data_IF_259939768710
#
_entry.id   IF_259939768710
#
_cell.length_a   1.000
_cell.length_b   1.000
_cell.length_c   1.000
_cell.angle_alpha   90.00
_cell.angle_beta   90.00
_cell.angle_gamma   90.00
#
_symmetry.space_group_name_H-M   'P 1'
#
loop_
_entity.id
_entity.type
_entity.pdbx_description
1 polymer ?
#
# COMPACT_ATOMS: atom_id res chain seq x y z
N UNK A 1 3.29 3.71 29.34
CA UNK A 1 4.28 2.68 30.56
C UNK A 1 4.50 1.96 29.82
N UNK A 2 6.17 1.50 29.78
CA UNK A 2 7.22 0.34 29.72
C UNK A 2 6.66 -0.73 30.37
N UNK A 3 6.30 -1.78 29.80
CA UNK A 3 5.82 -3.19 30.60
C UNK A 3 7.11 -3.77 30.92
N UNK A 4 8.09 -3.48 32.34
CA UNK A 4 8.99 -3.73 33.06
C UNK A 4 9.47 -5.26 33.13
N UNK A 5 10.46 -5.40 32.28
CA UNK A 5 11.09 -6.97 31.94
C UNK A 5 11.77 -7.30 33.24
N UNK A 6 11.63 -8.44 34.18
CA UNK A 6 12.25 -8.65 35.34
C UNK A 6 12.63 -10.41 35.62
N UNK A 7 13.92 -9.83 35.63
CA UNK A 7 15.20 -10.93 36.20
C UNK A 7 14.83 -12.17 36.92
N UNK A 8 13.59 -12.07 38.22
CA UNK A 8 13.48 -12.90 39.11
C UNK A 8 11.97 -14.01 38.44
N UNK A 9 11.39 -13.86 37.24
CA UNK A 9 10.47 -13.95 36.80
C UNK A 9 10.39 -14.97 35.50
N UNK A 10 11.63 -14.64 34.54
CA UNK A 10 12.34 -14.80 33.35
C UNK A 10 14.01 -15.19 33.24
N UNK A 11 13.75 -15.92 33.06
CA UNK A 11 15.24 -16.75 32.51
C UNK A 11 16.25 -15.48 31.52
N UNK A 12 17.70 -15.55 31.73
CA UNK A 12 18.51 -15.17 31.12
C UNK A 12 18.29 -14.95 29.92
N UNK A 13 18.23 -16.15 29.15
CA UNK A 13 17.74 -16.22 27.67
C UNK A 13 16.66 -15.51 27.17
N UNK A 14 15.77 -15.29 28.15
CA UNK A 14 14.06 -14.61 27.68
C UNK A 14 14.93 -12.85 27.77
N UNK A 15 15.40 -12.17 28.79
CA UNK A 15 15.53 -11.11 29.48
C UNK A 15 16.89 -10.83 28.17
N UNK A 16 17.71 -11.84 27.63
CA UNK A 16 18.80 -11.66 25.81
C UNK A 16 18.14 -11.44 25.14
N UNK A 17 16.94 -12.20 24.95
CA UNK A 17 16.75 -12.11 23.51
C UNK A 17 14.84 -10.87 24.00
N UNK A 18 14.47 -10.78 24.96
CA UNK A 18 14.08 -9.04 25.20
C UNK A 18 14.70 -7.68 24.78
N UNK A 19 15.83 -7.98 25.21
CA UNK A 19 16.65 -7.22 25.35
C UNK A 19 17.21 -6.96 23.69
N UNK A 20 17.80 -7.85 22.91
CA UNK A 20 17.72 -8.17 21.66
C UNK A 20 17.12 -7.46 20.55
N UNK A 21 15.55 -7.66 21.20
CA UNK A 21 14.47 -7.26 20.58
C UNK A 21 14.65 -5.64 20.24
N UNK A 22 14.93 -4.78 21.66
CA UNK A 22 14.44 -3.78 21.80
C UNK A 22 15.99 -2.77 21.60
N UNK A 23 16.99 -3.59 21.70
CA UNK A 23 18.01 -2.04 21.68
C UNK A 23 18.53 -2.16 20.37
N UNK A 24 18.23 -1.33 19.68
CA UNK A 24 18.99 -0.50 18.59
C UNK A 24 19.83 -0.64 18.03
N UNK A 25 21.23 -1.34 18.84
CA UNK A 25 22.54 -1.62 18.03
C UNK A 25 22.83 -2.94 18.00
N UNK A 26 21.71 -3.92 18.37
CA UNK A 26 21.38 -5.37 17.73
C UNK A 26 21.38 -5.03 16.16
N UNK A 27 22.42 -6.01 15.48
CA UNK A 27 22.03 -6.57 13.72
C UNK A 27 20.89 -6.47 13.51
N UNK A 28 19.99 -7.45 14.59
CA UNK A 28 18.65 -7.98 14.36
C UNK A 28 17.51 -7.14 13.98
N UNK A 29 17.71 -6.33 15.38
CA UNK A 29 16.67 -5.10 15.51
C UNK A 29 17.17 -4.00 13.50
N UNK A 30 18.18 -3.92 13.21
CA UNK A 30 18.27 -2.96 12.31
C UNK A 30 18.15 -3.70 11.29
N UNK A 31 18.60 -4.38 11.35
CA UNK A 31 17.89 -5.84 9.70
C UNK A 31 15.93 -5.63 9.79
N UNK A 32 15.34 -5.67 11.29
CA UNK A 32 13.95 -5.23 11.03
C UNK A 32 13.36 -4.36 10.53
N UNK A 33 13.91 -3.20 10.62
CA UNK A 33 13.77 -1.59 10.26
C UNK A 33 13.75 -1.49 9.22
N UNK A 34 15.08 -1.86 8.62
CA UNK A 34 15.31 -1.75 7.03
C UNK A 34 14.72 -2.82 6.35
N UNK A 35 14.28 -3.47 6.62
CA UNK A 35 12.86 -4.53 5.76
C UNK A 35 11.91 -4.04 5.78
N UNK A 36 11.57 -3.35 6.79
CA UNK A 36 9.91 -2.67 7.05
C UNK A 36 10.23 -0.97 6.33
N UNK A 37 11.53 -0.56 6.12
CA UNK A 37 11.85 0.04 5.52
C UNK A 37 11.52 0.11 3.62
N UNK A 38 11.80 -0.79 3.18
CA UNK A 38 11.88 -1.55 2.07
C UNK A 38 10.70 -1.96 1.86
N UNK A 39 9.90 -2.80 2.44
CA UNK A 39 8.30 -3.30 2.26
C UNK A 39 7.41 -1.63 1.81
N UNK A 40 8.12 -1.07 2.67
CA UNK A 40 6.67 -0.03 2.94
C UNK A 40 7.16 0.79 1.43
N UNK A 41 8.36 1.22 0.77
CA UNK A 41 8.96 1.35 -0.55
C UNK A 41 8.26 0.82 -1.17
N UNK A 42 9.30 -0.21 -1.30
CA UNK A 42 7.73 -1.25 -2.78
C UNK A 42 6.91 -1.02 -2.43
N UNK A 43 5.72 -1.50 -1.91
CA UNK A 43 4.51 -1.05 -1.99
C UNK A 43 3.85 -0.06 -2.51
N UNK A 44 4.59 1.20 -2.10
CA UNK A 44 4.55 2.48 -2.48
C UNK A 44 4.90 2.99 -4.30
N UNK A 45 5.82 2.06 -4.65
CA UNK A 45 5.90 1.95 -5.81
C UNK A 45 5.15 1.22 -6.68
N UNK A 46 4.94 -0.51 -6.29
CA UNK A 46 3.65 -0.92 -6.67
C UNK A 46 2.49 -0.41 -6.87
N UNK A 47 2.34 0.29 -6.07
CA UNK A 47 0.84 1.35 -6.31
C UNK A 47 0.50 2.71 -6.74
N UNK A 48 1.87 3.11 -7.02
CA UNK A 48 2.19 4.61 -8.18
C UNK A 48 2.35 3.52 -9.80
N UNK A 49 2.78 2.63 -10.03
CA UNK A 49 2.77 1.78 -11.36
C UNK A 49 1.63 1.45 -11.81
N UNK A 50 0.65 1.15 -10.56
CA UNK A 50 -0.69 0.61 -10.78
C UNK A 50 -1.18 1.73 -10.86
N UNK A 51 -1.37 2.91 -10.67
CA UNK A 51 -1.74 4.20 -10.74
C UNK A 51 -1.57 4.69 -12.08
N UNK A 52 -0.49 4.52 -12.79
CA UNK A 52 0.43 5.25 -14.22
C UNK A 52 -0.67 4.60 -15.27
N UNK A 53 -0.59 3.03 -14.75
CA UNK A 53 -1.17 2.01 -15.82
C UNK A 53 -2.64 2.77 -15.65
N UNK A 54 -3.27 2.68 -14.92
CA UNK A 54 -4.80 3.19 -15.12
C UNK A 54 -5.12 4.45 -16.02
N UNK A 55 -4.21 5.55 -15.50
CA UNK A 55 -4.50 6.43 -16.00
C UNK A 55 -4.21 6.22 -17.47
N UNK A 56 -3.21 5.83 -17.94
CA UNK A 56 -2.76 5.58 -19.35
C UNK A 56 -4.29 4.90 -20.29
N UNK A 57 -4.38 3.28 -19.20
CA UNK A 57 -5.45 2.89 -19.94
C UNK A 57 -6.94 4.10 -19.90
N UNK A 58 -7.22 4.87 -19.29
CA UNK A 58 -8.04 6.33 -19.27
C UNK A 58 -8.24 6.76 -20.51
N UNK A 59 -7.06 7.53 -20.44
CA UNK A 59 -6.69 8.08 -21.35
C UNK A 59 -6.42 7.84 -22.67
N UNK A 60 -6.16 5.88 -23.19
CA UNK A 60 -6.16 5.44 -24.48
C UNK A 60 -8.17 5.03 -24.50
N UNK A 61 -8.62 5.02 -23.50
CA UNK A 61 -10.01 4.96 -23.92
C UNK A 61 -10.76 6.36 -24.35
N UNK A 62 -10.32 7.29 -23.77
CA UNK A 62 -10.91 9.19 -23.94
C UNK A 62 -10.18 9.07 -25.53
N UNK A 63 -9.60 8.82 -26.04
CA UNK A 63 -9.02 8.96 -26.95
C UNK A 63 -9.72 8.06 -28.16
N UNK A 64 -9.80 7.20 -27.83
CA UNK A 64 -10.50 5.78 -28.33
C UNK A 64 -12.10 6.42 -28.96
N UNK A 65 -12.84 6.68 -27.93
CA UNK A 65 -14.24 6.85 -27.60
C UNK A 65 -14.71 8.24 -27.49
N UNK A 66 -13.82 9.75 -27.18
CA UNK A 66 -13.88 10.33 -26.50
C UNK A 66 -14.78 10.68 -25.30
N UNK A 67 -14.39 11.95 -24.70
CA UNK A 67 -15.05 12.33 -23.49
C UNK A 67 -16.18 12.62 -23.35
N UNK A 68 -16.91 12.55 -24.50
CA UNK A 68 -18.47 12.36 -24.81
C UNK A 68 -18.52 10.98 -24.78
N UNK A 69 -18.33 9.89 -24.62
CA UNK A 69 -18.76 8.14 -24.97
C UNK A 69 -19.91 7.77 -23.82
N UNK A 70 -19.61 8.65 -22.49
CA UNK A 70 -20.99 8.50 -21.55
C UNK A 70 -21.97 9.54 -21.87
N UNK A 71 -21.99 10.30 -22.94
CA UNK A 71 -23.21 11.13 -23.09
C UNK A 71 -24.09 10.66 -24.48
N UNK A 72 -22.64 10.13 -25.09
CA UNK A 72 -23.32 9.80 -26.93
C UNK A 72 -24.80 8.75 -26.45
N UNK A 73 -24.74 7.90 -25.58
CA UNK A 73 -25.59 6.99 -24.84
C UNK A 73 -27.40 7.54 -24.79
N UNK A 74 -27.05 8.70 -24.44
CA UNK A 74 -28.23 9.51 -23.68
C UNK A 74 -28.27 10.77 -25.16
N UNK A 75 -28.15 10.70 -26.34
CA UNK A 75 -28.25 11.33 -27.68
C UNK A 75 -29.24 10.21 -28.65
N UNK A 76 -29.25 9.12 -28.37
CA UNK A 76 -30.17 8.62 -29.08
C UNK A 76 -31.25 7.59 -28.37
N UNK A 77 -31.83 8.23 -26.92
CA UNK A 77 -32.88 8.51 -26.36
C UNK A 77 -33.48 9.80 -27.25
N UNK A 78 -34.02 9.65 -28.31
CA UNK A 78 -35.06 10.52 -28.30
C UNK A 78 -36.22 9.98 -28.02
N UNK A 79 -36.56 11.02 -26.81
CA UNK A 79 -38.22 11.13 -26.14
C UNK A 79 -39.64 10.62 -27.39
N UNK A 80 -39.23 10.90 -28.49
CA UNK A 80 -39.88 11.22 -29.88
C UNK A 80 -40.18 9.78 -30.58
N UNK A 81 -38.97 8.81 -30.10
CA UNK A 81 -38.65 7.50 -31.07
C UNK A 81 -40.06 6.37 -30.48
N UNK A 82 -41.26 6.50 -29.88
CA UNK A 82 -42.20 5.50 -29.49
C UNK A 82 -43.28 5.81 -30.45
N UNK A 83 -42.87 5.22 -31.50
CA UNK A 83 -43.81 4.31 -33.01
C UNK A 83 -45.12 3.52 -31.87
#
# INVERSE_FOLDING_TARGET
MAKGVSSKTHSQKELDNYANQHNPNNKAYKARVANDQATKKQSKKALANQSKKRAKRQAEFDEKYGLSYPLDWMCYSNPYDFD
#
